data_IF_438011613424
#
_entry.id   IF_438011613424
#
_cell.length_a   1.000
_cell.length_b   1.000
_cell.length_c   1.000
_cell.angle_alpha   90.00
_cell.angle_beta   90.00
_cell.angle_gamma   90.00
#
_symmetry.space_group_name_H-M   'P 1'
#
loop_
_entity.id
_entity.type
_entity.pdbx_description
1 polymer ?
#
# COMPACT_ATOMS: atom_id res chain seq x y z
N UNK A 1 -39.14 -1.30 6.44
CA UNK A 1 -37.99 -0.76 6.38
C UNK A 1 -36.43 -1.21 6.77
N UNK A 2 -35.82 -2.11 5.94
CA UNK A 2 -34.63 -2.77 6.21
C UNK A 2 -33.11 -1.99 5.85
N UNK A 3 -33.26 -1.63 7.50
CA UNK A 3 -31.31 -0.88 7.84
C UNK A 3 -30.47 -2.21 6.92
N UNK A 4 -29.91 -1.42 5.18
CA UNK A 4 -28.44 -1.92 5.07
C UNK A 4 -27.72 -1.44 5.43
N UNK A 5 -27.33 -1.67 6.45
CA UNK A 5 -26.11 -1.56 7.43
C UNK A 5 -24.63 -1.78 6.09
N UNK A 6 -23.93 -0.73 5.40
CA UNK A 6 -23.04 -0.63 4.77
C UNK A 6 -21.93 -1.05 5.39
N UNK A 7 -20.93 -2.26 5.00
CA UNK A 7 -20.21 -3.02 5.68
C UNK A 7 -18.89 -1.98 5.14
N UNK A 8 -18.47 -1.08 5.89
CA UNK A 8 -17.15 -0.27 5.72
C UNK A 8 -16.16 -1.67 5.51
N UNK A 9 -15.69 -1.43 4.28
CA UNK A 9 -14.46 -2.68 4.00
C UNK A 9 -13.79 -2.66 4.92
N UNK A 10 -13.60 -4.17 5.69
CA UNK A 10 -12.81 -4.29 7.39
C UNK A 10 -10.92 -4.33 6.49
N UNK A 11 -11.03 -2.94 7.08
CA UNK A 11 -9.33 -3.25 7.37
C UNK A 11 -8.41 -4.40 6.44
N UNK A 12 -8.28 -3.98 5.67
CA UNK A 12 -7.77 -4.90 4.61
C UNK A 12 -6.83 -6.12 5.14
N UNK A 13 -7.11 -7.01 4.55
CA UNK A 13 -7.02 -8.66 5.52
C UNK A 13 -5.12 -8.31 5.37
N UNK A 14 -4.59 -9.11 6.21
CA UNK A 14 -3.45 -8.91 6.18
C UNK A 14 -2.56 -9.62 4.90
N UNK A 15 -2.26 -8.35 3.58
CA UNK A 15 -1.54 -8.92 3.25
C UNK A 15 0.07 -9.31 3.17
N UNK A 16 -0.29 -11.12 3.59
CA UNK A 16 0.96 -11.60 3.55
C UNK A 16 2.20 -11.62 2.42
N UNK A 17 2.52 -10.84 2.25
CA UNK A 17 3.74 -11.04 0.50
C UNK A 17 4.65 -12.01 1.09
N UNK A 18 5.34 -12.85 0.42
CA UNK A 18 6.29 -13.71 0.31
C UNK A 18 7.34 -12.74 0.24
N UNK A 19 8.69 -12.86 1.10
CA UNK A 19 9.84 -12.43 0.91
C UNK A 19 10.16 -12.17 -0.57
N UNK A 20 10.27 -12.46 -1.74
CA UNK A 20 10.67 -12.52 -2.81
C UNK A 20 9.99 -11.37 -3.43
N UNK A 21 8.62 -11.55 -3.52
CA UNK A 21 7.61 -10.35 -4.12
C UNK A 21 7.91 -9.09 -3.66
N UNK A 22 8.17 -8.91 -1.92
CA UNK A 22 8.51 -7.84 -1.49
C UNK A 22 9.65 -7.19 -2.12
N UNK A 23 11.14 -8.02 -2.16
CA UNK A 23 11.90 -7.39 -2.24
C UNK A 23 11.77 -7.18 -3.85
N UNK A 24 11.29 -7.71 -4.54
CA UNK A 24 11.35 -7.20 -5.79
C UNK A 24 10.21 -6.28 -6.12
N UNK A 25 9.25 -5.90 -5.37
CA UNK A 25 8.63 -4.75 -5.22
C UNK A 25 9.34 -3.11 -4.80
N UNK A 26 10.13 -3.70 -3.84
CA UNK A 26 10.28 -2.72 -2.90
C UNK A 26 11.85 -1.81 -4.24
N UNK A 27 12.55 -3.17 -4.58
CA UNK A 27 14.50 -2.70 -5.31
C UNK A 27 13.71 -2.30 -6.74
N UNK A 28 12.37 -2.92 -7.34
CA UNK A 28 12.54 -2.61 -9.06
C UNK A 28 11.04 -1.79 -9.42
N UNK A 29 9.79 -2.15 -8.42
CA UNK A 29 8.66 -1.53 -9.07
C UNK A 29 8.46 -0.16 -8.34
N UNK A 30 8.85 0.08 -6.97
CA UNK A 30 8.16 1.17 -6.57
C UNK A 30 9.10 2.43 -7.07
N UNK A 31 10.66 2.47 -7.39
CA UNK A 31 11.58 3.21 -7.88
C UNK A 31 11.27 3.46 -9.67
N UNK A 32 10.76 2.42 -10.24
CA UNK A 32 9.84 3.11 -11.55
C UNK A 32 8.62 3.45 -11.76
N UNK A 33 7.62 3.30 -10.68
CA UNK A 33 6.48 3.84 -10.58
C UNK A 33 6.96 5.24 -9.75
N UNK A 34 7.81 5.60 -9.27
CA UNK A 34 7.43 7.05 -8.73
C UNK A 34 9.03 7.74 -9.78
N UNK A 35 9.41 7.12 -10.20
CA UNK A 35 10.22 7.72 -11.96
C UNK A 35 8.60 8.24 -12.91
N UNK A 36 8.06 7.19 -13.25
CA UNK A 36 6.65 7.24 -13.90
C UNK A 36 5.99 8.60 -13.53
N UNK A 37 5.93 8.66 -12.36
CA UNK A 37 5.20 9.87 -11.57
C UNK A 37 5.61 10.79 -11.44
N UNK A 38 7.05 10.75 -11.23
CA UNK A 38 7.78 12.49 -11.90
C UNK A 38 7.42 12.60 -12.71
N UNK A 39 7.83 11.90 -13.96
CA UNK A 39 7.70 12.15 -15.60
C UNK A 39 6.58 12.75 -15.56
N UNK A 40 5.18 12.52 -15.30
CA UNK A 40 4.05 12.37 -15.54
C UNK A 40 3.76 14.09 -14.75
N UNK A 41 4.25 13.90 -13.84
CA UNK A 41 4.23 15.36 -13.20
C UNK A 41 4.88 16.81 -13.79
N UNK A 42 5.95 16.36 -14.44
CA UNK A 42 6.40 17.08 -15.22
C UNK A 42 5.77 17.43 -16.39
N UNK A 43 5.29 16.92 -16.71
CA UNK A 43 4.35 17.28 -18.01
C UNK A 43 2.87 17.68 -17.35
N UNK A 44 2.13 18.34 -16.13
CA UNK A 44 1.27 18.50 -15.54
C UNK A 44 0.33 17.89 -15.33
N UNK A 45 0.28 16.51 -15.38
CA UNK A 45 -0.44 15.36 -15.11
C UNK A 45 -0.76 15.39 -13.41
N UNK A 46 -2.16 15.14 -13.05
CA UNK A 46 -2.11 15.28 -11.83
C UNK A 46 -1.87 13.63 -10.75
N UNK A 47 -0.88 13.49 -10.53
CA UNK A 47 -0.31 12.84 -9.71
C UNK A 47 -0.73 12.07 -8.29
N UNK A 48 -1.51 12.99 -7.42
CA UNK A 48 -1.77 12.95 -6.23
C UNK A 48 -2.18 11.61 -5.85
N UNK A 49 -2.93 10.63 -6.35
CA UNK A 49 -4.00 9.37 -6.18
C UNK A 49 -2.51 7.92 -6.62
N UNK A 50 -1.81 8.65 -7.30
CA UNK A 50 -0.69 7.65 -7.26
C UNK A 50 0.18 7.18 -6.26
N UNK A 51 1.19 8.69 -6.43
CA UNK A 51 1.80 8.90 -5.09
C UNK A 51 1.49 8.18 -3.22
N UNK A 52 0.13 8.80 -3.47
CA UNK A 52 -0.59 8.20 -2.52
C UNK A 52 -0.58 6.84 -2.23
N UNK A 53 -0.70 6.37 -3.34
CA UNK A 53 -1.19 4.30 -3.45
C UNK A 53 0.19 4.16 -2.85
N UNK A 54 1.30 4.86 -3.62
CA UNK A 54 3.05 4.15 -3.24
C UNK A 54 2.93 3.87 -2.25
N UNK A 55 3.13 5.31 -1.83
CA UNK A 55 3.45 5.43 -0.25
C UNK A 55 2.41 4.98 1.12
N UNK A 56 1.50 4.05 0.27
CA UNK A 56 0.70 2.89 0.87
C UNK A 56 1.42 1.97 0.62
N UNK A 57 1.78 1.59 -0.37
CA UNK A 57 2.69 0.44 -0.84
C UNK A 57 3.86 0.40 0.14
N UNK A 58 4.06 1.31 0.18
CA UNK A 58 5.74 1.04 0.45
C UNK A 58 5.29 0.93 2.38
N UNK A 59 4.80 1.61 2.68
CA UNK A 59 4.15 1.21 4.00
C UNK A 59 3.65 0.12 4.36
N UNK A 60 2.90 -0.56 3.66
CA UNK A 60 2.90 -1.67 3.99
C UNK A 60 3.98 -3.26 4.02
N UNK A 61 5.02 -2.44 3.01
CA UNK A 61 5.73 -4.02 2.57
C UNK A 61 7.32 -3.33 3.78
N UNK A 62 7.12 -2.17 4.29
CA UNK A 62 8.30 -1.57 5.55
C UNK A 62 7.62 -2.41 6.72
N UNK A 63 6.01 -2.14 6.88
CA UNK A 63 5.61 -3.23 8.61
C UNK A 63 5.83 -4.68 8.16
N UNK A 64 6.49 -5.47 7.15
CA UNK A 64 5.69 -6.97 7.06
C UNK A 64 4.91 -7.35 8.62
N UNK A 65 4.85 -8.62 8.28
CA UNK A 65 3.78 -9.02 9.29
C UNK A 65 3.34 -8.53 11.01
N UNK A 66 3.43 -7.65 11.27
CA UNK A 66 3.21 -6.96 12.43
C UNK A 66 3.09 -8.14 13.57
N UNK A 67 3.97 -8.77 13.99
CA UNK A 67 3.74 -9.09 15.44
C UNK A 67 3.79 -8.78 16.56
N UNK A 68 2.33 -7.77 16.48
CA UNK A 68 1.08 -7.83 17.43
C UNK A 68 0.88 -9.39 17.87
N UNK A 69 2.19 -9.91 18.76
CA UNK A 69 1.65 -10.57 20.04
C UNK A 69 1.33 -9.58 21.02
N UNK A 70 0.68 -8.68 20.85
CA UNK A 70 -0.60 -7.93 22.33
C UNK A 70 -0.93 -8.98 23.17
N UNK A 71 -0.09 -9.22 23.81
CA UNK A 71 0.17 -10.02 25.49
C UNK A 71 -0.56 -8.92 25.71
N UNK A 72 -1.97 -9.09 26.68
CA UNK A 72 -2.56 -8.49 27.62
C UNK A 72 -3.17 -9.24 28.47
N UNK A 73 -2.42 -10.13 29.89
CA UNK A 73 -3.45 -9.79 31.05
C UNK A 73 -4.40 -8.87 30.76
#
# INVERSE_FOLDING_TARGET
MGSMTRRRPSRAARTELRKETREWLTEKTIPNVRAIAKDLENAGEDVRDLVAAIDELEAILKDGPRKDGFLRP
#
